data_IF_447043057295
#
_entry.id   IF_447043057295
#
_cell.length_a   1.000
_cell.length_b   1.000
_cell.length_c   1.000
_cell.angle_alpha   90.00
_cell.angle_beta   90.00
_cell.angle_gamma   90.00
#
_symmetry.space_group_name_H-M   'P 1'
#
loop_
_entity.id
_entity.type
_entity.pdbx_description
1 polymer ?
#
# COMPACT_ATOMS: atom_id res chain seq x y z
N UNK A 1 -20.63 63.31 -19.85
CA UNK A 1 -19.83 62.99 -18.47
C UNK A 1 -19.24 61.30 -18.61
N UNK A 2 -17.64 61.23 -18.62
CA UNK A 2 -16.98 60.57 -18.15
C UNK A 2 -17.76 58.54 -18.24
N UNK A 3 -17.03 58.00 -19.10
CA UNK A 3 -15.23 56.91 -18.79
C UNK A 3 -15.75 55.61 -17.91
N UNK A 4 -15.56 55.04 -18.72
CA UNK A 4 -14.39 53.43 -18.54
C UNK A 4 -14.64 52.99 -17.69
N UNK A 5 -14.51 51.43 -17.71
CA UNK A 5 -13.75 50.45 -17.08
C UNK A 5 -14.64 49.21 -16.35
N UNK A 6 -15.00 47.99 -16.75
CA UNK A 6 -13.30 46.83 -16.85
C UNK A 6 -13.55 46.53 -15.67
N UNK A 7 -13.49 44.87 -15.45
CA UNK A 7 -12.98 44.27 -15.81
C UNK A 7 -13.45 42.45 -15.57
N UNK A 8 -13.03 41.38 -16.22
CA UNK A 8 -12.96 40.22 -16.13
C UNK A 8 -13.23 39.68 -15.17
N UNK A 9 -13.75 38.40 -14.73
CA UNK A 9 -13.55 37.06 -14.67
C UNK A 9 -14.41 35.74 -14.83
N UNK A 10 -13.82 35.94 -16.35
CA UNK A 10 -13.30 34.14 -16.55
C UNK A 10 -12.68 33.16 -15.62
N UNK A 11 -13.05 31.82 -15.60
CA UNK A 11 -12.25 31.12 -15.27
C UNK A 11 -13.20 29.94 -14.15
N UNK A 12 -14.42 29.61 -13.97
CA UNK A 12 -14.34 27.94 -12.61
C UNK A 12 -15.11 27.47 -13.83
N UNK A 13 -14.25 26.72 -15.13
CA UNK A 13 -14.48 25.61 -16.08
C UNK A 13 -13.54 25.12 -16.05
N UNK A 14 -12.68 24.60 -15.75
CA UNK A 14 -11.67 23.41 -15.92
C UNK A 14 -11.24 22.66 -14.77
N UNK A 15 -11.58 21.39 -13.94
CA UNK A 15 -11.51 20.67 -13.35
C UNK A 15 -12.26 19.44 -13.75
N UNK A 16 -13.12 19.27 -14.60
CA UNK A 16 -13.62 18.12 -15.03
C UNK A 16 -12.64 17.01 -15.83
N UNK A 17 -11.56 16.76 -15.24
CA UNK A 17 -10.53 16.12 -15.81
C UNK A 17 -11.72 14.88 -15.92
N UNK A 18 -11.73 14.81 -17.36
CA UNK A 18 -11.87 13.31 -17.86
C UNK A 18 -10.74 12.47 -17.98
N UNK A 19 -10.94 11.42 -17.35
CA UNK A 19 -10.15 10.34 -16.79
C UNK A 19 -10.71 9.65 -18.06
N UNK A 20 -9.78 9.97 -19.18
CA UNK A 20 -9.86 8.95 -20.64
C UNK A 20 -9.29 7.65 -19.86
N UNK A 21 -9.93 6.50 -20.53
CA UNK A 21 -9.26 5.05 -20.15
C UNK A 21 -8.08 4.59 -20.72
N UNK A 22 -7.91 5.23 -21.44
CA UNK A 22 -6.53 4.94 -22.43
C UNK A 22 -5.32 4.86 -22.03
N UNK A 23 -4.96 5.05 -20.44
CA UNK A 23 -3.94 5.48 -20.05
C UNK A 23 -3.92 4.01 -18.23
N UNK A 24 -4.69 3.32 -18.44
CA UNK A 24 -4.04 1.68 -17.72
C UNK A 24 -2.71 1.44 -17.67
N UNK A 25 -2.38 2.37 -16.45
CA UNK A 25 -0.78 2.29 -16.30
C UNK A 25 -0.99 0.78 -15.24
N UNK A 26 -0.05 -0.56 -15.41
CA UNK A 26 -0.04 -1.07 -15.02
C UNK A 26 -0.05 -0.96 -12.91
N UNK A 27 -0.99 -0.30 -12.62
CA UNK A 27 -1.53 -0.42 -11.15
C UNK A 27 -1.95 -1.58 -10.94
N UNK A 28 -0.99 -2.67 -10.44
CA UNK A 28 -1.38 -4.27 -10.52
C UNK A 28 -3.03 -4.08 -9.67
N UNK A 29 -3.94 -4.45 -10.78
CA UNK A 29 -5.00 -4.88 -10.32
C UNK A 29 -5.33 -5.71 -9.10
N UNK A 30 -6.06 -5.17 -7.98
CA UNK A 30 -5.31 -6.16 -6.50
C UNK A 30 -6.13 -7.35 -6.77
N UNK A 31 -5.39 -8.50 -6.45
CA UNK A 31 -5.75 -10.01 -6.50
C UNK A 31 -7.12 -9.97 -5.94
N UNK A 32 -7.78 -11.15 -7.11
CA UNK A 32 -8.94 -11.73 -6.96
C UNK A 32 -9.85 -11.26 -5.11
N UNK A 33 -9.28 -11.97 -4.22
CA UNK A 33 -9.15 -11.97 -3.50
C UNK A 33 -9.48 -10.86 -2.31
N UNK A 34 -8.72 -9.67 -2.68
CA UNK A 34 -8.95 -8.51 -2.25
C UNK A 34 -10.09 -7.54 -3.05
N UNK A 35 -10.24 -7.66 -3.93
CA UNK A 35 -11.65 -7.17 -4.52
C UNK A 35 -13.09 -7.75 -4.08
N UNK A 36 -12.96 -8.64 -3.49
CA UNK A 36 -14.16 -9.23 -2.82
C UNK A 36 -13.97 -8.72 -1.39
N UNK A 37 -12.81 -9.18 -0.77
CA UNK A 37 -12.69 -9.22 0.30
C UNK A 37 -12.57 -7.28 1.00
N UNK A 38 -12.71 -6.01 0.57
CA UNK A 38 -12.14 -4.86 0.82
C UNK A 38 -13.95 -4.70 0.43
N UNK A 39 -15.19 -4.65 -0.32
CA UNK A 39 -16.39 -4.66 -0.29
C UNK A 39 -17.08 -4.69 1.06
N UNK A 40 -16.68 -6.16 1.24
CA UNK A 40 -17.55 -7.19 2.47
C UNK A 40 -16.77 -6.33 3.61
N UNK A 41 -15.91 -6.19 4.10
CA UNK A 41 -15.20 -5.80 4.76
C UNK A 41 -15.50 -3.91 5.19
N UNK A 42 -15.70 -3.71 4.16
CA UNK A 42 -16.53 -2.06 4.31
C UNK A 42 -18.09 -2.28 4.95
N UNK A 43 -18.37 -2.86 4.13
CA UNK A 43 -19.94 -3.21 4.71
C UNK A 43 -20.33 -3.87 6.30
N UNK A 44 -19.43 -5.03 6.53
CA UNK A 44 -19.60 -4.73 7.72
C UNK A 44 -18.55 -3.83 8.85
N UNK A 45 -18.62 -3.05 8.59
CA UNK A 45 -17.72 -2.22 9.22
C UNK A 45 -19.03 -0.97 9.80
N UNK A 46 -19.61 -0.58 8.57
CA UNK A 46 -20.87 -0.15 8.80
C UNK A 46 -22.13 -0.46 9.36
N UNK A 47 -22.01 -1.57 8.74
CA UNK A 47 -22.90 -2.06 9.93
C UNK A 47 -22.96 -2.70 11.33
N UNK A 48 -21.35 -2.34 11.71
CA UNK A 48 -21.05 -2.45 13.37
C UNK A 48 -21.60 -1.18 13.72
N UNK A 49 -21.32 0.54 12.59
CA UNK A 49 -20.80 1.61 13.16
C UNK A 49 -22.47 1.90 13.65
N UNK A 50 -23.35 2.25 12.22
CA UNK A 50 -24.34 2.39 12.44
C UNK A 50 -24.98 1.40 13.13
N UNK A 51 -26.04 1.93 14.10
CA UNK A 51 -27.16 1.39 14.67
C UNK A 51 -28.74 1.44 13.99
N UNK A 52 -28.85 2.51 13.46
CA UNK A 52 -30.32 3.26 12.32
C UNK A 52 -29.62 2.27 11.24
N UNK A 53 -31.01 1.64 10.76
CA UNK A 53 -30.44 1.11 8.95
C UNK A 53 -31.00 2.22 8.16
N UNK A 54 -31.46 3.57 8.13
CA UNK A 54 -31.21 4.40 7.20
C UNK A 54 -30.17 4.86 7.13
N UNK A 55 -29.39 5.36 7.90
CA UNK A 55 -28.00 5.75 8.23
C UNK A 55 -27.26 4.89 7.26
N UNK A 56 -26.93 3.32 8.05
CA UNK A 56 -26.50 2.67 7.49
C UNK A 56 -26.76 2.43 6.06
N UNK A 57 -27.39 2.38 5.12
CA UNK A 57 -27.82 2.34 4.11
C UNK A 57 -27.46 3.76 3.22
N UNK A 58 -27.66 4.97 3.58
CA UNK A 58 -27.02 6.23 3.19
C UNK A 58 -25.37 6.00 3.08
N UNK A 59 -24.94 5.26 4.22
CA UNK A 59 -23.42 5.45 4.87
C UNK A 59 -22.62 4.24 3.51
N UNK A 60 -23.50 2.94 3.29
CA UNK A 60 -23.39 1.72 1.88
C UNK A 60 -23.25 2.97 0.77
N UNK A 61 -24.26 3.64 0.39
CA UNK A 61 -24.40 3.75 -0.66
C UNK A 61 -23.39 4.67 -1.49
N UNK A 62 -22.76 6.01 -0.43
CA UNK A 62 -21.80 6.91 -0.30
C UNK A 62 -19.89 5.67 -0.68
N UNK A 63 -20.33 4.92 -0.08
CA UNK A 63 -19.29 3.87 0.11
C UNK A 63 -18.98 2.92 -1.50
N UNK A 64 -20.47 2.72 -2.13
CA UNK A 64 -20.78 2.01 -3.06
C UNK A 64 -19.85 2.89 -4.07
N UNK A 65 -20.87 3.67 -3.93
CA UNK A 65 -20.34 4.89 -5.07
C UNK A 65 -18.48 5.36 -5.03
N UNK A 66 -18.08 5.31 -4.22
CA UNK A 66 -16.50 5.38 -3.90
C UNK A 66 -15.76 4.23 -4.83
N UNK A 67 -16.29 3.45 -4.38
CA UNK A 67 -16.11 1.51 -4.60
C UNK A 67 -15.99 1.92 -6.41
N UNK A 68 -16.79 2.02 -7.26
CA UNK A 68 -17.25 1.91 -8.71
C UNK A 68 -16.16 2.64 -9.51
N UNK A 69 -16.06 4.41 -8.69
CA UNK A 69 -15.31 5.11 -8.97
C UNK A 69 -14.00 4.61 -8.97
N UNK A 70 -13.40 3.71 -8.50
CA UNK A 70 -11.88 3.10 -8.26
C UNK A 70 -11.98 2.19 -9.94
N UNK A 71 -13.05 1.95 -10.09
CA UNK A 71 -13.10 0.39 -11.51
C UNK A 71 -13.28 -0.81 -10.65
N UNK A 72 -14.00 -0.87 -9.82
CA UNK A 72 -14.50 -2.17 -8.68
C UNK A 72 -16.11 -2.48 -9.71
N UNK A 73 -16.28 -3.84 -9.91
CA UNK A 73 -17.70 -4.49 -10.29
C UNK A 73 -18.77 -3.89 -9.50
N UNK A 74 -19.77 -3.31 -10.25
CA UNK A 74 -20.62 -2.94 -9.34
C UNK A 74 -21.78 -4.09 -8.46
N UNK A 75 -22.01 -5.43 -9.43
CA UNK A 75 -22.79 -6.40 -9.14
C UNK A 75 -21.78 -7.07 -7.89
N UNK A 76 -20.60 -7.18 -8.09
CA UNK A 76 -19.61 -8.07 -7.18
C UNK A 76 -19.99 -6.86 -5.67
N UNK A 77 -19.69 -5.75 -6.19
CA UNK A 77 -19.47 -4.84 -4.79
C UNK A 77 -21.40 -5.25 -4.18
N UNK A 78 -22.44 -4.99 -5.06
CA UNK A 78 -23.71 -5.41 -4.14
C UNK A 78 -24.11 -6.95 -3.63
N UNK A 79 -23.32 -7.63 -4.36
CA UNK A 79 -23.79 -9.20 -3.65
C UNK A 79 -22.51 -8.97 -2.21
N UNK A 80 -21.25 -8.26 -2.22
CA UNK A 80 -20.53 -8.44 -1.20
C UNK A 80 -21.79 -7.36 0.12
N UNK A 81 -21.76 -6.59 -0.38
CA UNK A 81 -22.96 -5.42 0.63
C UNK A 81 -24.06 -6.19 0.99
N UNK A 82 -24.89 -6.83 0.88
CA UNK A 82 -25.80 -7.50 0.26
C UNK A 82 -25.32 -8.82 1.37
N UNK A 83 -24.45 -9.61 1.67
CA UNK A 83 -23.74 -10.34 2.11
C UNK A 83 -23.51 -9.91 3.39
N UNK A 84 -22.65 -8.69 3.84
CA UNK A 84 -22.42 -8.03 5.05
C UNK A 84 -24.02 -7.81 6.10
N UNK A 85 -24.78 -7.09 5.00
CA UNK A 85 -25.88 -6.75 6.18
C UNK A 85 -27.01 -7.86 6.57
N UNK A 86 -26.79 -9.08 5.66
CA UNK A 86 -27.74 -10.38 6.31
C UNK A 86 -27.28 -10.64 7.94
N UNK A 87 -25.87 -10.09 8.17
CA UNK A 87 -25.21 -10.42 9.40
C UNK A 87 -26.02 -9.86 10.58
N UNK A 88 -26.69 -10.25 11.51
CA UNK A 88 -26.87 -9.69 12.66
C UNK A 88 -26.20 -8.98 13.41
N UNK A 89 -26.78 -7.63 13.65
CA UNK A 89 -25.36 -6.83 14.56
C UNK A 89 -24.57 -7.27 15.79
N UNK A 90 -25.51 -7.43 16.49
CA UNK A 90 -25.09 -8.03 17.65
C UNK A 90 -23.92 -9.14 17.87
N UNK A 91 -24.38 -10.08 16.47
CA UNK A 91 -23.32 -11.02 16.20
C UNK A 91 -21.98 -10.35 15.49
N UNK A 92 -21.90 -9.14 14.99
CA UNK A 92 -20.94 -8.62 14.44
C UNK A 92 -20.04 -8.00 15.74
N UNK A 93 -20.57 -7.40 17.20
CA UNK A 93 -19.89 -6.84 18.13
C UNK A 93 -19.75 -7.56 18.90
N UNK A 94 -19.87 -8.85 18.83
CA UNK A 94 -19.05 -9.75 19.46
C UNK A 94 -17.73 -10.14 19.26
N UNK A 95 -16.56 -9.85 20.13
CA UNK A 95 -15.36 -10.79 19.51
C UNK A 95 -15.46 -12.14 19.22
N UNK A 96 -14.79 -12.31 17.81
CA UNK A 96 -14.45 -13.89 17.56
C UNK A 96 -13.29 -13.80 17.53
N UNK A 97 -13.53 -15.42 18.42
CA UNK A 97 -11.87 -15.89 18.85
C UNK A 97 -11.48 -16.98 17.35
N UNK A 98 -10.27 -16.54 16.39
CA UNK A 98 -9.95 -17.42 15.96
C UNK A 98 -9.19 -18.90 16.56
N UNK A 99 -9.28 -19.99 16.30
CA UNK A 99 -9.11 -21.39 16.29
C UNK A 99 -7.87 -21.06 16.60
N UNK A 100 -6.66 -22.03 16.69
CA UNK A 100 -5.55 -22.33 17.04
C UNK A 100 -5.40 -22.81 15.24
N UNK A 101 -4.24 -22.67 14.84
CA UNK A 101 -3.80 -23.61 13.47
C UNK A 101 -2.51 -23.83 13.55
N UNK A 102 -2.37 -25.26 13.31
CA UNK A 102 -1.29 -25.89 13.48
C UNK A 102 -0.30 -25.78 12.35
N UNK A 103 -0.96 -25.26 11.30
CA UNK A 103 -0.46 -25.10 10.05
C UNK A 103 0.45 -24.02 9.93
N UNK A 104 1.61 -24.55 8.84
CA UNK A 104 2.78 -23.46 9.09
C UNK A 104 2.63 -23.06 7.93
N UNK A 105 2.85 -21.61 8.02
CA UNK A 105 2.95 -20.74 7.51
C UNK A 105 4.20 -20.41 6.14
N UNK A 106 3.89 -20.66 4.61
CA UNK A 106 4.64 -20.58 3.56
C UNK A 106 4.32 -19.35 2.89
N UNK A 107 5.43 -18.24 3.05
CA UNK A 107 5.18 -16.72 2.84
C UNK A 107 6.10 -16.27 1.37
N UNK A 108 5.56 -16.43 0.49
CA UNK A 108 5.79 -15.82 -0.96
C UNK A 108 5.42 -14.68 -1.08
N UNK A 109 6.37 -13.45 -2.08
CA UNK A 109 6.16 -12.84 -2.43
C UNK A 109 5.05 -12.59 -3.25
N UNK A 110 3.88 -11.70 -3.54
CA UNK A 110 2.62 -11.57 -4.63
C UNK A 110 3.33 -11.53 -6.15
N UNK A 111 3.53 -12.29 -6.94
CA UNK A 111 3.22 -12.21 -8.58
C UNK A 111 2.20 -12.57 -8.89
N UNK A 112 2.28 -12.23 -10.69
CA UNK A 112 0.84 -12.73 -11.54
C UNK A 112 0.95 -14.17 -11.46
N UNK A 113 0.28 -15.34 -11.32
CA UNK A 113 0.80 -16.70 -10.90
C UNK A 113 0.88 -17.23 -9.92
N UNK A 114 1.07 -16.81 -8.25
CA UNK A 114 1.31 -17.03 -6.98
C UNK A 114 0.62 -18.21 -6.79
N UNK A 115 -0.96 -17.91 -7.67
CA UNK A 115 -2.23 -18.86 -6.97
C UNK A 115 -2.18 -20.04 -7.53
N UNK A 116 -1.15 -20.45 -8.62
CA UNK A 116 -0.50 -21.99 -8.75
C UNK A 116 0.34 -22.34 -7.78
N UNK A 117 0.61 -21.60 -6.94
CA UNK A 117 1.67 -22.46 -6.12
C UNK A 117 0.82 -23.55 -5.25
N UNK A 118 -0.55 -22.88 -5.03
CA UNK A 118 -1.37 -23.74 -4.45
C UNK A 118 -1.30 -25.24 -4.87
N UNK A 119 -1.46 -25.61 -6.05
CA UNK A 119 -1.51 -26.94 -6.56
C UNK A 119 -0.08 -27.12 -6.29
N UNK A 120 0.56 -26.80 -6.54
CA UNK A 120 1.98 -27.61 -6.75
C UNK A 120 1.98 -27.41 -4.95
N UNK A 121 1.64 -27.30 -3.99
CA UNK A 121 1.97 -27.78 -2.60
C UNK A 121 0.47 -29.19 -2.53
N UNK A 122 -0.50 -28.82 -2.79
CA UNK A 122 -1.26 -29.83 -2.88
C UNK A 122 -0.49 -31.36 -3.68
N UNK A 123 0.20 -31.28 -4.39
CA UNK A 123 0.93 -32.44 -5.29
C UNK A 123 2.18 -32.86 -4.77
N UNK A 124 2.56 -31.82 -4.05
CA UNK A 124 4.15 -32.38 -3.19
C UNK A 124 3.84 -33.07 -2.07
N UNK A 125 2.53 -32.74 -1.52
CA UNK A 125 2.34 -32.83 0.38
C UNK A 125 2.26 -34.69 -0.24
N UNK A 126 1.97 -34.99 -0.96
CA UNK A 126 2.10 -36.77 -0.99
C UNK A 126 3.52 -37.35 -1.06
N UNK A 127 4.50 -36.41 -1.78
CA UNK A 127 6.12 -36.78 -1.23
C UNK A 127 6.55 -36.36 -0.36
N UNK A 128 6.15 -34.98 0.37
CA UNK A 128 6.34 -34.62 1.74
C UNK A 128 5.72 -35.68 2.99
N UNK A 129 5.37 -36.53 2.66
CA UNK A 129 4.14 -37.79 3.68
C UNK A 129 5.17 -38.79 3.50
N UNK A 130 5.88 -39.20 2.44
CA UNK A 130 6.67 -40.93 2.18
C UNK A 130 8.27 -40.28 3.23
N UNK A 131 8.44 -39.19 3.18
CA UNK A 131 9.56 -38.93 4.22
C UNK A 131 8.66 -38.94 5.92
N UNK A 132 9.62 -39.30 7.06
CA UNK A 132 8.90 -39.43 8.06
C UNK A 132 9.35 -38.17 9.13
N UNK A 133 10.35 -37.48 8.74
CA UNK A 133 10.40 -36.34 8.83
C UNK A 133 9.82 -35.02 8.36
N UNK A 134 9.69 -34.84 7.04
CA UNK A 134 8.83 -34.29 6.91
C UNK A 134 7.64 -34.12 7.32
N UNK A 135 6.74 -35.65 7.15
CA UNK A 135 5.33 -35.60 7.57
C UNK A 135 5.09 -35.45 9.15
N UNK A 136 6.01 -35.44 9.97
CA UNK A 136 5.94 -35.12 11.65
C UNK A 136 6.47 -33.42 11.67
N UNK A 137 7.05 -33.06 10.70
CA UNK A 137 6.98 -31.16 9.99
C UNK A 137 6.32 -30.68 9.85
N UNK A 138 5.79 -30.91 8.89
CA UNK A 138 4.21 -30.83 7.88
C UNK A 138 3.24 -31.82 7.93
N UNK A 139 2.42 -31.81 8.95
CA UNK A 139 1.40 -32.67 9.12
C UNK A 139 0.20 -32.28 8.08
N UNK A 140 0.25 -31.19 8.03
CA UNK A 140 -1.04 -30.86 6.98
C UNK A 140 -0.08 -29.55 6.14
N UNK A 141 -0.89 -29.47 4.34
CA UNK A 141 -0.13 -28.77 4.12
C UNK A 141 -0.17 -27.50 4.62
N UNK A 142 1.36 -26.43 3.92
CA UNK A 142 1.98 -25.22 4.70
C UNK A 142 0.56 -24.43 3.95
N UNK A 143 0.41 -23.39 4.71
CA UNK A 143 -0.70 -22.37 4.39
C UNK A 143 0.23 -20.95 3.59
N UNK A 144 -0.18 -21.36 2.55
CA UNK A 144 0.58 -20.28 1.32
C UNK A 144 -0.38 -19.13 1.82
N UNK A 145 1.11 -18.11 2.55
CA UNK A 145 0.95 -16.56 2.50
C UNK A 145 1.81 -15.67 1.60
N UNK A 146 0.78 -14.53 1.42
CA UNK A 146 1.56 -13.98 0.03
C UNK A 146 1.69 -12.24 1.36
N UNK A 147 3.48 -11.65 0.98
CA UNK A 147 3.99 -10.72 1.48
C UNK A 147 3.68 -9.84 0.12
N UNK A 148 3.30 -8.29 0.41
CA UNK A 148 3.56 -7.34 -0.66
C UNK A 148 4.75 -7.49 -0.73
N UNK A 149 5.12 -7.38 -2.34
CA UNK A 149 6.82 -7.09 -2.94
C UNK A 149 7.08 -5.89 -2.19
N UNK A 150 8.27 -5.35 -2.15
CA UNK A 150 8.67 -3.62 -1.67
C UNK A 150 8.24 -2.66 -2.75
N UNK A 151 7.45 -1.66 -2.07
CA UNK A 151 7.09 -0.63 -3.16
C UNK A 151 7.90 0.57 -2.79
N UNK A 152 8.13 1.23 -3.72
CA UNK A 152 8.63 2.70 -4.06
C UNK A 152 9.21 3.53 -2.71
N UNK A 153 7.79 3.51 -1.34
CA UNK A 153 7.95 4.10 -0.29
C UNK A 153 8.74 3.18 0.26
N UNK A 154 8.79 1.90 0.63
CA UNK A 154 9.85 0.70 1.03
C UNK A 154 11.69 0.77 0.56
N UNK A 155 11.69 1.07 -0.63
CA UNK A 155 12.93 1.52 -1.11
C UNK A 155 13.77 2.59 -1.01
N UNK A 156 12.82 3.66 -0.89
CA UNK A 156 13.19 5.00 -0.90
C UNK A 156 13.07 5.35 0.38
N UNK A 157 11.98 5.17 1.47
CA UNK A 157 11.90 5.57 2.44
C UNK A 157 12.66 5.06 3.51
N UNK A 158 13.71 4.90 4.27
CA UNK A 158 15.11 4.33 5.21
C UNK A 158 13.82 4.88 6.70
N UNK A 159 13.94 3.41 7.65
CA UNK A 159 13.35 4.09 8.77
C UNK A 159 14.27 4.72 9.57
N UNK A 160 15.28 4.58 9.36
CA UNK A 160 16.89 4.79 10.04
C UNK A 160 17.28 5.86 9.41
N UNK A 161 17.57 7.15 9.37
CA UNK A 161 18.59 8.29 8.41
C UNK A 161 19.87 6.86 8.94
N UNK A 162 20.86 6.99 7.62
CA UNK A 162 21.85 6.49 7.62
C UNK A 162 22.65 7.39 8.69
N UNK A 163 23.53 6.78 9.81
CA UNK A 163 24.26 7.79 10.78
C UNK A 163 24.85 8.48 10.22
N UNK A 164 25.04 10.20 10.38
CA UNK A 164 25.98 11.24 9.91
C UNK A 164 27.13 10.34 10.96
N UNK A 165 27.91 9.96 9.73
CA UNK A 165 29.64 10.02 10.22
C UNK A 165 29.82 11.48 9.76
N UNK A 166 30.24 12.21 10.75
CA UNK A 166 30.54 13.35 10.41
C UNK A 166 31.88 13.48 9.68
N UNK A 167 31.13 13.48 8.31
CA UNK A 167 31.70 13.99 6.71
C UNK A 167 32.47 15.06 6.81
N UNK A 168 32.82 15.32 8.08
CA UNK A 168 34.70 16.72 8.03
C UNK A 168 35.07 16.76 7.14
N UNK A 169 35.12 17.53 6.11
CA UNK A 169 35.57 17.68 5.59
C UNK A 169 37.33 17.55 5.31
N UNK A 170 37.44 16.45 5.76
CA UNK A 170 38.98 15.84 5.79
C UNK A 170 39.46 15.42 4.45
N UNK A 171 40.73 15.53 4.20
CA UNK A 171 41.28 14.87 3.11
C UNK A 171 41.41 13.74 2.76
N UNK A 172 40.91 13.11 2.09
CA UNK A 172 41.22 11.51 1.89
C UNK A 172 42.97 11.21 1.61
N UNK A 173 43.33 11.51 1.64
CA UNK A 173 44.71 11.90 1.50
C UNK A 173 45.36 10.80 0.05
N UNK A 174 44.81 10.61 -0.84
CA UNK A 174 44.64 9.76 -1.82
C UNK A 174 45.89 10.62 -2.78
N UNK A 175 46.58 9.93 -3.45
CA UNK A 175 47.78 10.15 -4.05
C UNK A 175 47.79 11.21 -5.62
N UNK A 176 46.16 11.03 -5.71
CA UNK A 176 46.05 11.33 -7.19
C UNK A 176 44.44 12.39 -6.59
N UNK A 177 44.17 12.58 -5.62
CA UNK A 177 42.90 13.16 -5.36
C UNK A 177 43.10 14.76 -5.48
N UNK A 178 42.51 15.56 -6.29
CA UNK A 178 43.26 16.87 -6.61
C UNK A 178 42.30 17.76 -5.88
N UNK A 179 41.20 17.72 -5.33
CA UNK A 179 40.48 17.61 -4.19
C UNK A 179 40.69 18.39 -2.95
N UNK A 180 41.82 17.11 -2.66
CA UNK A 180 42.30 17.34 -1.19
C UNK A 180 43.10 18.89 -1.23
N UNK A 181 43.56 19.49 -2.46
CA UNK A 181 44.36 20.24 -2.16
C UNK A 181 43.76 21.99 -1.84
N UNK A 182 42.30 21.81 -2.38
CA UNK A 182 41.22 22.74 -2.04
C UNK A 182 40.72 22.82 -0.53
N UNK A 183 41.25 21.86 0.19
CA UNK A 183 39.84 21.67 1.22
C UNK A 183 41.32 22.40 2.30
N UNK A 184 40.82 22.98 2.65
CA UNK A 184 41.36 23.94 3.80
C UNK A 184 41.03 23.41 5.10
N UNK A 185 41.95 23.38 5.89
CA UNK A 185 41.85 22.26 7.87
C UNK A 185 41.59 23.45 8.38
N UNK A 186 41.48 24.79 8.35
CA UNK A 186 41.21 25.75 9.18
C UNK A 186 40.00 25.86 9.96
N UNK A 187 40.16 26.17 11.17
CA UNK A 187 39.09 25.99 12.33
C UNK A 187 37.96 27.30 12.10
N UNK A 188 39.00 28.19 11.59
CA UNK A 188 38.58 29.89 12.11
C UNK A 188 38.37 30.13 10.52
N UNK A 189 37.22 30.94 10.32
CA UNK A 189 36.45 31.19 9.18
C UNK A 189 37.06 32.77 9.41
N UNK A 190 38.06 32.76 9.22
CA UNK A 190 37.97 35.05 8.77
C UNK A 190 38.01 35.42 7.99
N UNK A 191 36.75 36.78 7.63
CA UNK A 191 36.24 37.48 7.01
C UNK A 191 37.27 38.16 6.10
N UNK A 192 37.74 37.95 4.62
CA UNK A 192 38.64 38.42 4.14
C UNK A 192 39.03 40.23 4.21
N UNK A 193 39.92 40.43 4.65
CA UNK A 193 40.24 42.03 4.75
C UNK A 193 40.57 42.39 3.14
N UNK A 194 39.33 43.17 2.40
CA UNK A 194 39.32 44.11 1.18
C UNK A 194 40.37 45.16 1.12
N UNK A 195 41.78 45.46 1.37
CA UNK A 195 42.58 46.23 1.09
C UNK A 195 42.69 45.96 -0.65
N UNK A 196 41.87 47.21 -0.91
CA UNK A 196 42.12 47.96 -2.88
C UNK A 196 43.02 49.02 -2.08
N UNK A 197 44.54 49.12 -2.78
CA UNK A 197 44.76 49.96 -3.39
C UNK A 197 45.27 50.04 -4.87
#
# INVERSE_FOLDING_TARGET
MHLHQGWTLQHHSLLQTQRQPHNATLLQLPPKHIKTAIPYGQALRVHRICSDEEECDGHLEIRRDALIRTGSDAQLIDRQFRRATVRNRNDLLRRQTRAATDKVPFVVQHFTGAEKLRYVFRDLQRIMNEDKHLAKTFPTPPQLAFKQPPNLKQIIVRSKLPSFQHNSTQPCHGRHCKTCQSVGMDATITRGDTSHH
#
